data_IF_191272229666
#
_entry.id   IF_191272229666
#
_cell.length_a   1.000
_cell.length_b   1.000
_cell.length_c   1.000
_cell.angle_alpha   90.00
_cell.angle_beta   90.00
_cell.angle_gamma   90.00
#
_symmetry.space_group_name_H-M   'P 1'
#
loop_
_entity.id
_entity.type
_entity.pdbx_description
1 polymer ?
#
# COMPACT_ATOMS: atom_id res chain seq x y z
N UNK A 1 32.38 21.41 25.37
CA UNK A 1 30.71 20.91 25.35
C UNK A 1 30.21 19.68 25.67
N UNK A 2 29.10 20.18 27.13
CA UNK A 2 28.82 18.80 27.48
C UNK A 2 27.37 18.40 26.48
N UNK A 3 27.89 17.22 25.70
CA UNK A 3 26.95 17.05 24.58
C UNK A 3 25.84 16.02 25.28
N UNK A 4 24.66 16.20 25.97
CA UNK A 4 24.00 15.59 25.94
C UNK A 4 23.26 14.64 25.51
N UNK A 5 22.87 13.07 25.51
CA UNK A 5 22.24 12.53 24.87
C UNK A 5 20.96 12.88 24.67
N UNK A 6 20.12 12.52 23.56
CA UNK A 6 18.61 12.92 23.01
C UNK A 6 17.86 12.32 24.57
N UNK A 7 16.77 12.88 25.50
CA UNK A 7 15.71 12.37 25.35
C UNK A 7 14.91 11.64 24.64
N UNK A 8 14.29 10.08 25.70
CA UNK A 8 13.29 9.71 25.51
C UNK A 8 12.35 10.52 24.44
N UNK A 9 11.53 11.67 24.99
CA UNK A 9 10.55 12.45 24.52
C UNK A 9 10.89 12.98 22.93
N UNK A 10 11.96 13.11 22.98
CA UNK A 10 12.39 13.94 21.65
C UNK A 10 12.98 12.31 20.42
N UNK A 11 13.00 11.60 20.72
CA UNK A 11 13.20 10.52 20.00
C UNK A 11 11.92 9.82 19.82
N UNK A 12 10.81 9.94 20.49
CA UNK A 12 9.97 9.62 20.26
C UNK A 12 9.09 11.01 19.22
N UNK A 13 9.17 11.48 19.58
CA UNK A 13 8.51 12.95 18.26
C UNK A 13 9.12 12.82 17.43
N UNK A 14 10.33 12.61 16.89
CA UNK A 14 11.10 12.30 16.00
C UNK A 14 10.31 11.04 14.85
N UNK A 15 10.21 9.70 15.75
CA UNK A 15 9.38 8.83 15.38
C UNK A 15 8.51 9.05 14.96
N UNK A 16 7.20 9.81 16.00
CA UNK A 16 5.70 9.62 15.64
C UNK A 16 6.19 10.92 13.82
N UNK A 17 6.88 12.06 13.86
CA UNK A 17 6.65 12.61 12.58
C UNK A 17 7.22 12.21 11.65
N UNK A 18 7.89 10.84 11.22
CA UNK A 18 7.95 9.74 10.06
C UNK A 18 6.41 9.17 9.74
N UNK A 19 5.65 9.28 11.13
CA UNK A 19 4.40 8.90 10.35
C UNK A 19 3.50 9.35 9.27
N UNK A 20 3.33 8.74 8.38
CA UNK A 20 2.33 9.06 7.09
C UNK A 20 0.94 9.04 7.33
N UNK A 21 -0.21 10.17 7.71
CA UNK A 21 -1.49 9.57 7.69
C UNK A 21 -2.34 8.95 6.59
N UNK A 22 -2.12 9.28 5.44
CA UNK A 22 -2.40 8.50 4.01
C UNK A 22 -2.16 7.06 4.25
N UNK A 23 -0.97 7.21 4.42
CA UNK A 23 -0.29 5.25 4.85
C UNK A 23 -1.22 4.70 6.19
N UNK A 24 -1.20 5.67 6.91
CA UNK A 24 -2.12 4.93 8.21
C UNK A 24 -3.62 4.35 8.09
N UNK A 25 -4.03 5.25 7.16
CA UNK A 25 -5.45 5.04 6.41
C UNK A 25 -5.98 3.79 5.35
N UNK A 26 -4.52 3.73 4.81
CA UNK A 26 -4.37 2.62 3.56
C UNK A 26 -4.60 1.50 4.24
N UNK A 27 -3.66 1.46 5.87
CA UNK A 27 -3.78 0.33 6.40
C UNK A 27 -5.25 -0.21 7.09
N UNK A 28 -5.40 1.08 8.20
CA UNK A 28 -6.84 0.41 8.37
C UNK A 28 -8.15 0.04 7.56
N UNK A 29 -7.98 0.35 6.21
CA UNK A 29 -8.83 0.29 4.98
C UNK A 29 -8.44 -1.07 4.70
N UNK A 30 -6.78 -1.58 4.60
CA UNK A 30 -6.98 -3.21 4.56
C UNK A 30 -7.39 -4.24 5.78
N UNK A 31 -6.85 -3.59 7.21
CA UNK A 31 -7.55 -4.19 8.06
C UNK A 31 -8.92 -4.60 8.62
N UNK A 32 -10.16 -3.66 7.74
CA UNK A 32 -11.18 -3.67 7.74
C UNK A 32 -12.00 -4.61 6.24
N UNK A 33 -11.07 -5.36 5.33
CA UNK A 33 -10.96 -6.16 4.41
C UNK A 33 -10.80 -6.99 5.30
N UNK A 34 -9.53 -7.08 5.78
CA UNK A 34 -9.62 -8.41 7.09
C UNK A 34 -10.25 -8.63 8.18
N UNK A 35 -10.78 -8.66 8.53
CA UNK A 35 -12.20 -8.30 9.60
C UNK A 35 -13.21 -8.43 8.50
N UNK A 36 -13.20 -8.56 7.64
CA UNK A 36 -14.65 -8.61 6.64
C UNK A 36 -14.24 -10.52 6.50
N UNK A 37 -12.83 -10.62 6.44
CA UNK A 37 -12.47 -11.98 5.79
C UNK A 37 -12.53 -13.20 6.80
N UNK A 38 -12.46 -11.88 7.95
CA UNK A 38 -12.90 -13.35 9.37
C UNK A 38 -14.02 -13.82 9.56
N UNK A 39 -15.14 -12.42 9.71
CA UNK A 39 -16.03 -12.97 9.67
C UNK A 39 -17.09 -13.77 8.64
N UNK A 40 -16.86 -13.64 7.40
CA UNK A 40 -17.00 -14.34 6.68
C UNK A 40 -17.04 -15.84 6.61
N UNK A 41 -15.42 -16.45 7.45
CA UNK A 41 -14.65 -17.40 7.56
C UNK A 41 -15.17 -18.13 8.44
N UNK A 42 -16.08 -17.42 9.83
CA UNK A 42 -15.83 -18.02 11.32
C UNK A 42 -14.45 -17.84 11.79
N UNK A 43 -13.46 -16.79 11.37
CA UNK A 43 -12.27 -16.84 11.96
C UNK A 43 -12.76 -16.14 13.13
N UNK A 44 -12.54 -16.00 14.31
CA UNK A 44 -12.41 -15.48 15.59
C UNK A 44 -10.81 -15.21 15.83
N UNK A 45 -9.75 -15.82 15.67
CA UNK A 45 -8.72 -14.62 16.05
C UNK A 45 -8.18 -14.43 15.14
N UNK A 46 -8.01 -12.68 16.02
CA UNK A 46 -7.14 -11.63 14.89
C UNK A 46 -5.86 -11.96 14.08
N UNK A 47 -5.61 -10.90 12.86
CA UNK A 47 -4.32 -11.73 12.57
C UNK A 47 -3.27 -11.34 13.52
N UNK A 48 -3.23 -10.41 14.31
CA UNK A 48 -1.76 -9.97 15.26
C UNK A 48 -1.84 -11.05 16.11
N UNK A 49 -2.41 -11.54 16.50
CA UNK A 49 -2.89 -12.93 17.77
C UNK A 49 -2.25 -14.08 17.37
N UNK A 50 -2.16 -13.96 15.51
CA UNK A 50 -1.50 -15.26 15.60
C UNK A 50 0.06 -15.92 15.88
N UNK A 51 0.31 -16.68 16.73
CA UNK A 51 1.33 -16.95 17.61
C UNK A 51 2.27 -18.58 17.13
N UNK A 52 1.73 -18.32 15.77
CA UNK A 52 2.98 -19.51 14.80
C UNK A 52 2.97 -19.08 13.44
N UNK A 53 4.20 -18.87 13.13
CA UNK A 53 4.40 -19.03 12.07
C UNK A 53 3.82 -19.96 10.55
N UNK A 54 3.46 -20.78 10.72
CA UNK A 54 2.87 -21.56 10.25
C UNK A 54 1.30 -21.23 10.05
N UNK A 55 0.71 -21.21 10.83
CA UNK A 55 -0.62 -20.86 10.81
C UNK A 55 -0.55 -19.34 10.56
N UNK A 56 0.32 -18.50 10.36
CA UNK A 56 0.11 -17.35 10.06
C UNK A 56 -0.04 -17.38 8.10
N UNK A 57 0.96 -18.28 7.80
CA UNK A 57 1.42 -18.54 6.69
C UNK A 57 -0.09 -18.49 6.06
N UNK A 58 -0.03 -20.24 6.30
CA UNK A 58 -1.65 -20.18 6.29
C UNK A 58 -2.86 -19.55 5.72
N UNK A 59 -2.95 -18.53 6.95
CA UNK A 59 -4.20 -17.75 7.40
C UNK A 59 -4.05 -16.81 6.10
N UNK A 60 -2.62 -15.93 5.37
CA UNK A 60 -2.37 -15.41 4.65
C UNK A 60 -2.30 -16.06 2.87
N UNK A 61 -2.30 -17.51 2.91
CA UNK A 61 -2.47 -18.12 1.71
C UNK A 61 -3.93 -17.99 1.25
N UNK A 62 -4.79 -18.21 2.94
CA UNK A 62 -6.53 -18.02 2.24
C UNK A 62 -6.99 -17.01 2.08
N UNK A 63 -6.62 -15.76 2.76
CA UNK A 63 -6.71 -14.22 2.80
C UNK A 63 -6.73 -13.84 1.61
N UNK A 64 -5.42 -14.12 0.84
CA UNK A 64 -4.96 -13.58 -0.54
C UNK A 64 -6.00 -14.35 -1.49
N UNK A 65 -6.08 -15.60 -1.19
CA UNK A 65 -6.91 -16.51 -2.67
C UNK A 65 -8.48 -15.79 -2.20
N UNK A 66 -8.88 -15.51 -1.03
CA UNK A 66 -10.17 -15.23 -0.84
C UNK A 66 -10.45 -13.59 -1.11
N UNK A 67 -9.85 -12.39 -1.34
CA UNK A 67 -9.32 -11.13 -1.70
C UNK A 67 -10.12 -10.92 -2.85
N UNK A 68 -11.08 -10.24 -2.50
CA UNK A 68 -12.05 -9.46 -3.87
C UNK A 68 -12.83 -8.90 -3.18
N UNK A 69 -13.19 -7.97 -3.90
CA UNK A 69 -14.26 -6.53 -3.66
C UNK A 69 -15.59 -6.77 -3.21
N UNK A 70 -16.26 -6.19 -2.50
CA UNK A 70 -17.73 -6.51 -2.29
C UNK A 70 -18.68 -6.98 -3.38
N UNK A 71 -18.23 -6.06 -3.75
CA UNK A 71 -19.34 -6.87 -5.22
C UNK A 71 -18.88 -7.85 -6.20
N UNK A 72 -18.07 -8.81 -5.49
CA UNK A 72 -17.09 -9.79 -6.00
C UNK A 72 -16.23 -10.01 -7.15
N UNK A 73 -16.00 -8.44 -7.61
CA UNK A 73 -15.22 -8.08 -8.73
C UNK A 73 -14.01 -8.47 -7.96
N UNK A 74 -12.84 -8.34 -8.83
CA UNK A 74 -11.57 -8.64 -8.74
C UNK A 74 -10.90 -7.56 -8.42
N UNK A 75 -9.99 -7.00 -7.54
CA UNK A 75 -9.25 -6.01 -7.61
C UNK A 75 -7.73 -6.00 -8.47
N UNK A 76 -7.06 -4.32 -8.78
CA UNK A 76 -5.80 -5.06 -9.30
C UNK A 76 -4.93 -5.14 -8.58
N UNK A 77 -4.20 -5.56 -9.62
CA UNK A 77 -2.58 -6.04 -9.59
C UNK A 77 -2.35 -5.03 -8.08
N UNK A 78 -2.26 -3.96 -8.71
CA UNK A 78 -1.68 -2.94 -7.57
C UNK A 78 -2.12 -3.30 -6.21
N UNK A 79 -3.27 -2.85 -6.18
CA UNK A 79 -4.26 -3.37 -5.00
C UNK A 79 -4.05 -4.41 -4.03
N UNK A 80 -3.82 -5.40 -4.75
CA UNK A 80 -3.22 -6.32 -4.13
C UNK A 80 -2.02 -6.42 -3.66
N UNK A 81 -0.74 -6.21 -3.92
CA UNK A 81 0.55 -6.04 -3.95
C UNK A 81 0.60 -5.00 -2.79
N UNK A 82 -0.14 -3.89 -2.66
CA UNK A 82 -0.48 -2.84 -1.93
C UNK A 82 -1.23 -3.26 -0.39
N UNK A 83 -2.39 -3.79 -0.45
CA UNK A 83 -2.72 -4.71 0.39
C UNK A 83 -1.73 -5.80 1.00
N UNK A 84 -1.07 -6.24 0.53
CA UNK A 84 -0.43 -7.37 1.42
C UNK A 84 1.16 -6.07 2.27
N UNK A 85 1.49 -5.07 1.66
CA UNK A 85 2.62 -4.86 1.94
C UNK A 85 1.85 -3.51 2.82
N UNK A 86 0.44 -3.03 3.31
CA UNK A 86 -0.11 -2.94 4.17
C UNK A 86 -0.12 -3.54 5.74
N UNK A 87 -0.51 -5.14 5.34
CA UNK A 87 -0.22 -6.11 6.26
C UNK A 87 0.92 -6.24 6.74
N UNK A 88 2.15 -6.11 5.97
CA UNK A 88 3.45 -6.09 6.36
C UNK A 88 3.78 -5.09 6.94
N UNK A 89 3.60 -4.01 7.02
CA UNK A 89 3.74 -3.12 8.21
C UNK A 89 2.96 -2.88 9.28
N UNK A 90 1.34 -3.30 9.56
CA UNK A 90 0.66 -3.93 10.51
C UNK A 90 1.59 -4.64 11.36
N UNK A 91 1.69 -6.05 11.22
CA UNK A 91 2.30 -7.17 11.50
C UNK A 91 3.82 -7.00 12.31
N UNK A 92 4.55 -6.07 11.39
CA UNK A 92 5.57 -5.97 12.39
C UNK A 92 5.83 -5.14 13.59
N UNK A 93 4.60 -4.43 13.70
CA UNK A 93 4.05 -3.61 14.99
C UNK A 93 3.66 -4.06 16.25
N UNK A 94 2.76 -4.99 15.50
CA UNK A 94 1.39 -5.31 16.00
C UNK A 94 1.50 -7.11 16.68
N UNK A 95 1.83 -7.48 15.73
CA UNK A 95 1.78 -9.15 15.78
C UNK A 95 2.31 -9.39 16.86
N UNK A 96 2.10 -10.93 17.33
CA UNK A 96 2.54 -11.30 18.75
C UNK A 96 4.00 -12.18 18.26
N UNK A 97 4.05 -12.33 17.31
CA UNK A 97 5.54 -12.84 16.55
C UNK A 97 6.67 -11.78 16.45
N UNK A 98 6.75 -10.84 16.73
CA UNK A 98 7.70 -9.72 16.66
C UNK A 98 8.93 -9.90 17.28
N UNK A 99 10.15 -9.80 15.92
CA UNK A 99 9.68 -8.92 14.85
C UNK A 99 9.41 -9.67 13.60
N UNK A 100 8.57 -9.27 12.94
CA UNK A 100 8.04 -10.26 11.44
C UNK A 100 7.75 -9.54 10.84
N UNK A 101 8.19 -10.15 9.51
CA UNK A 101 8.38 -9.70 7.64
C UNK A 101 7.93 -10.65 7.21
N UNK A 102 6.44 -10.53 6.42
CA UNK A 102 5.30 -11.57 5.92
C UNK A 102 6.74 -11.23 4.13
N UNK A 103 7.05 -10.28 4.35
CA UNK A 103 7.66 -10.48 2.77
C UNK A 103 9.37 -11.42 2.81
N UNK A 104 9.27 -11.89 3.56
CA UNK A 104 10.46 -13.41 3.96
C UNK A 104 10.27 -14.54 3.35
N UNK A 105 11.18 -14.75 2.40
CA UNK A 105 10.57 -15.55 1.38
C UNK A 105 11.67 -17.03 2.08
N UNK A 106 11.80 -16.94 3.49
CA UNK A 106 12.63 -18.40 3.80
C UNK A 106 11.49 -18.50 5.07
N UNK A 107 10.52 -17.35 5.98
CA UNK A 107 9.53 -17.54 6.55
C UNK A 107 8.21 -17.77 6.54
N UNK A 108 8.07 -17.46 4.98
CA UNK A 108 6.49 -17.05 4.00
C UNK A 108 6.66 -17.63 2.86
N UNK A 109 7.13 -18.64 2.59
CA UNK A 109 7.14 -19.05 1.03
C UNK A 109 6.20 -19.38 0.39
N UNK A 110 5.19 -20.17 0.84
CA UNK A 110 3.49 -20.07 0.02
C UNK A 110 2.97 -18.85 0.27
N UNK A 111 2.81 -17.74 1.42
CA UNK A 111 1.98 -17.03 0.92
C UNK A 111 3.01 -16.13 0.08
N UNK A 112 4.23 -16.13 -0.20
CA UNK A 112 4.56 -15.03 -1.33
C UNK A 112 4.30 -15.87 -2.68
N UNK A 113 4.09 -17.25 -2.75
CA UNK A 113 3.80 -18.12 -4.21
C UNK A 113 2.71 -18.12 -4.43
N UNK A 114 1.61 -17.79 -3.42
CA UNK A 114 0.08 -17.48 -3.58
C UNK A 114 -0.24 -16.18 -3.94
N UNK A 115 0.37 -15.05 -3.29
CA UNK A 115 0.76 -13.65 -3.68
C UNK A 115 0.85 -13.57 -5.01
N UNK A 116 1.74 -14.00 -5.82
CA UNK A 116 2.18 -14.07 -6.90
C UNK A 116 1.33 -14.91 -8.19
N UNK A 117 1.16 -15.91 -7.40
CA UNK A 117 0.01 -16.66 -8.72
C UNK A 117 -1.43 -15.70 -8.55
N UNK A 118 -1.52 -14.90 -7.56
CA UNK A 118 -2.96 -14.83 -7.50
C UNK A 118 -2.78 -13.00 -8.46
N UNK A 119 -1.46 -12.49 -8.35
CA UNK A 119 -1.01 -11.60 -9.25
C UNK A 119 -1.27 -11.32 -10.76
N UNK A 120 -0.62 -12.95 -11.27
CA UNK A 120 -0.44 -13.39 -12.60
C UNK A 120 -1.84 -13.76 -12.65
N UNK A 121 -2.91 -14.16 -12.18
CA UNK A 121 -3.96 -14.61 -12.87
C UNK A 121 -4.78 -13.15 -12.87
N UNK A 122 -4.65 -12.35 -12.25
CA UNK A 122 -4.99 -10.94 -12.05
C UNK A 122 -4.48 -9.94 -13.78
N UNK A 123 -2.98 -10.17 -13.82
CA UNK A 123 -2.69 -9.44 -14.75
C UNK A 123 -3.01 -10.15 -16.32
N UNK A 124 -2.91 -12.13 -16.06
CA UNK A 124 -3.70 -12.63 -17.70
C UNK A 124 -4.85 -11.57 -17.83
N UNK A 125 -5.60 -11.65 -16.67
CA UNK A 125 -6.91 -11.39 -17.12
C UNK A 125 -7.27 -9.62 -17.26
N UNK A 126 -5.94 -8.80 -17.61
CA UNK A 126 -6.19 -7.59 -17.75
C UNK A 126 -6.19 -6.69 -16.94
N UNK A 127 -5.84 -7.03 -15.84
CA UNK A 127 -6.40 -6.44 -14.23
C UNK A 127 -5.07 -5.84 -13.36
N UNK A 128 -3.62 -6.32 -14.76
CA UNK A 128 -2.67 -5.87 -14.40
C UNK A 128 -2.45 -4.62 -14.93
N UNK A 129 -1.88 -3.90 -14.95
CA UNK A 129 -1.45 -1.96 -15.04
C UNK A 129 -1.68 -1.90 -16.86
N UNK A 130 -3.38 -1.73 -17.13
CA UNK A 130 -3.14 -1.62 -18.46
C UNK A 130 -3.50 0.13 -18.71
N UNK A 131 -2.01 0.49 -19.01
CA UNK A 131 -1.58 1.90 -19.92
C UNK A 131 -1.24 2.61 -18.24
N UNK A 132 -0.09 3.16 -19.30
CA UNK A 132 0.53 4.58 -17.79
C UNK A 132 -0.86 5.63 -18.12
N UNK A 133 -0.93 6.31 -17.49
CA UNK A 133 -1.76 7.58 -17.29
C UNK A 133 -1.91 7.88 -18.86
N UNK A 134 -2.95 7.95 -19.08
CA UNK A 134 -3.44 9.31 -20.68
C UNK A 134 -2.84 10.13 -20.34
N UNK A 135 -1.93 11.05 -21.71
CA UNK A 135 -0.59 11.93 -21.44
C UNK A 135 -2.13 13.28 -22.00
N UNK A 136 -1.70 13.66 -21.45
CA UNK A 136 -2.56 14.82 -21.90
C UNK A 136 -2.47 15.36 -23.49
N UNK A 137 -3.94 15.14 -23.77
CA UNK A 137 -4.24 15.28 -25.34
C UNK A 137 -3.76 16.93 -25.67
N UNK A 138 -3.36 16.92 -27.15
CA UNK A 138 -3.03 17.93 -27.69
C UNK A 138 -3.76 19.03 -27.35
N UNK A 139 -5.45 18.62 -26.79
CA UNK A 139 -6.10 19.78 -26.63
C UNK A 139 -6.22 20.66 -25.29
N UNK A 140 -5.78 19.48 -24.28
CA UNK A 140 -5.69 20.03 -23.07
C UNK A 140 -4.31 20.75 -22.76
N UNK A 141 -3.26 20.25 -23.65
CA UNK A 141 -1.51 21.13 -23.95
C UNK A 141 -2.59 22.39 -24.64
N UNK A 142 -2.86 22.88 -24.84
CA UNK A 142 -3.46 24.14 -25.93
C UNK A 142 -4.24 24.42 -24.48
N UNK A 143 -4.95 24.52 -24.26
CA UNK A 143 -6.05 24.49 -22.53
C UNK A 143 -4.46 25.43 -21.67
N UNK A 144 -3.35 24.65 -21.48
CA UNK A 144 -3.34 24.74 -20.77
C UNK A 144 -2.06 26.03 -20.53
N UNK A 145 -1.27 25.59 -22.60
CA UNK A 145 -0.94 26.99 -22.88
C UNK A 145 -1.56 28.17 -22.80
N UNK A 146 -2.66 28.03 -23.34
CA UNK A 146 -3.37 29.25 -23.49
C UNK A 146 -3.68 30.19 -22.36
N UNK A 147 -3.59 29.30 -20.78
CA UNK A 147 -3.73 30.08 -19.57
C UNK A 147 -3.38 31.32 -19.41
N UNK A 148 -4.06 32.54 -18.91
CA UNK A 148 -3.22 33.86 -18.57
C UNK A 148 -1.89 33.61 -17.73
N UNK A 149 -1.65 32.70 -16.77
CA UNK A 149 -0.71 32.21 -16.01
C UNK A 149 0.68 31.56 -16.86
N UNK A 150 0.00 31.33 -18.24
CA UNK A 150 1.26 30.89 -19.01
C UNK A 150 1.76 32.17 -20.09
N UNK A 151 1.33 33.05 -20.12
CA UNK A 151 1.46 34.07 -20.88
C UNK A 151 3.02 34.26 -21.40
N UNK A 152 2.84 35.19 -21.95
CA UNK A 152 4.55 35.72 -22.09
C UNK A 152 4.91 36.94 -21.83
N UNK A 153 3.98 37.77 -21.22
CA UNK A 153 3.80 39.05 -20.53
C UNK A 153 4.64 39.17 -19.11
N UNK A 154 5.20 38.47 -18.75
CA UNK A 154 5.77 38.27 -17.88
C UNK A 154 6.64 37.33 -17.75
N UNK A 155 8.21 37.61 -17.01
CA UNK A 155 9.38 36.87 -16.80
C UNK A 155 8.86 35.43 -16.48
N UNK A 156 8.31 35.14 -15.18
CA UNK A 156 7.26 33.80 -14.69
C UNK A 156 6.35 33.37 -15.20
N UNK A 157 5.63 34.01 -15.70
CA UNK A 157 4.97 33.15 -17.12
C UNK A 157 5.57 32.90 -17.85
N UNK A 158 6.37 33.22 -18.87
CA UNK A 158 7.24 32.77 -19.72
C UNK A 158 7.84 31.48 -19.26
N UNK A 159 8.45 31.55 -18.07
CA UNK A 159 9.16 30.57 -17.09
C UNK A 159 8.98 29.14 -17.29
N UNK A 160 7.09 29.38 -16.83
CA UNK A 160 6.22 28.49 -16.60
C UNK A 160 5.76 27.76 -17.65
N UNK A 161 5.83 28.41 -19.19
CA UNK A 161 5.48 27.66 -20.27
C UNK A 161 6.40 27.18 -21.31
N UNK A 162 8.07 27.66 -20.90
CA UNK A 162 8.94 27.06 -21.49
C UNK A 162 9.55 25.54 -21.08
N UNK A 163 9.10 25.63 -19.70
CA UNK A 163 9.27 24.24 -19.02
C UNK A 163 7.84 23.58 -18.36
N UNK A 164 6.77 23.72 -19.28
CA UNK A 164 5.75 22.87 -19.72
C UNK A 164 6.02 21.44 -20.32
#
# INVERSE_FOLDING_TARGET
>A
MNTQLPTQEEINNLQKASLVSNTERNTTKWLRVVDRFNKSCGITKSIESIDSINDLENYLCQFITWLKKEDGSNYKVESVHNCYSALNRYLKEHSVLQPIKIWDRYKFPHALRTLDGKMRILQDKGLGDPKKSDGLSAKEIKQILDHPYMDINSNESLTRRVFF
#
